data_IF_678918721312
#
_entry.id   IF_678918721312
#
_cell.length_a   1.000
_cell.length_b   1.000
_cell.length_c   1.000
_cell.angle_alpha   90.00
_cell.angle_beta   90.00
_cell.angle_gamma   90.00
#
_symmetry.space_group_name_H-M   'P 1'
#
loop_
_entity.id
_entity.type
_entity.pdbx_description
1 polymer ?
#
# COMPACT_ATOMS: atom_id res chain seq x y z
N UNK A 1 4.55 -12.26 34.75
CA UNK A 1 4.22 -11.11 33.48
C UNK A 1 4.60 -11.87 31.95
N UNK A 2 2.83 -11.44 31.28
CA UNK A 2 2.68 -11.72 30.27
C UNK A 2 3.27 -10.93 28.99
N UNK A 3 3.50 -11.75 27.80
CA UNK A 3 4.24 -11.50 26.73
C UNK A 3 3.06 -11.18 25.39
N UNK A 4 3.06 -10.17 24.51
CA UNK A 4 1.82 -10.52 23.69
C UNK A 4 2.98 -10.00 22.42
N UNK A 5 2.67 -9.75 21.07
CA UNK A 5 3.24 -9.67 19.96
C UNK A 5 2.60 -8.37 19.19
N UNK A 6 3.76 -7.69 19.03
CA UNK A 6 2.61 -6.04 18.58
C UNK A 6 3.26 -6.32 16.73
N UNK A 7 2.27 -6.13 16.11
CA UNK A 7 2.79 -6.24 14.19
C UNK A 7 2.96 -4.71 14.06
N UNK A 8 3.72 -4.30 13.24
CA UNK A 8 4.05 -3.59 12.14
C UNK A 8 2.83 -2.66 12.15
N UNK A 9 2.68 -1.41 11.55
CA UNK A 9 1.92 -0.82 10.79
C UNK A 9 2.23 -0.63 9.35
N UNK A 10 2.01 -1.63 8.63
CA UNK A 10 2.03 -2.24 7.46
C UNK A 10 1.99 -1.14 6.08
N UNK A 11 0.68 -0.33 6.44
CA UNK A 11 0.43 0.62 5.45
C UNK A 11 1.45 1.61 5.56
N UNK A 12 1.89 1.74 6.58
CA UNK A 12 2.68 3.17 6.96
C UNK A 12 4.36 2.37 6.53
N UNK A 13 4.48 1.42 6.41
CA UNK A 13 5.70 1.12 6.36
C UNK A 13 5.57 0.81 4.58
N UNK A 14 4.47 0.35 3.72
CA UNK A 14 4.12 0.69 2.46
C UNK A 14 4.06 1.93 1.98
N UNK A 15 3.80 3.04 2.41
CA UNK A 15 3.91 4.31 1.82
C UNK A 15 5.32 5.14 2.22
N UNK A 16 6.16 4.22 3.03
CA UNK A 16 7.64 4.95 4.00
C UNK A 16 8.47 4.20 2.23
N UNK A 17 8.07 2.91 1.97
CA UNK A 17 9.28 2.36 0.95
C UNK A 17 8.73 2.87 -0.56
N UNK A 18 7.24 3.19 -1.09
CA UNK A 18 7.13 4.12 -2.12
C UNK A 18 7.52 5.51 -2.08
N UNK A 19 7.60 6.01 -1.11
CA UNK A 19 7.87 7.09 -0.96
C UNK A 19 10.03 7.45 -1.25
N UNK A 20 10.29 6.64 -0.55
CA UNK A 20 12.04 6.13 -0.58
C UNK A 20 11.81 5.79 -2.12
N UNK A 21 11.44 5.57 -3.34
CA UNK A 21 11.89 5.49 -4.67
C UNK A 21 11.95 6.88 -5.28
N UNK A 22 13.01 6.82 -5.91
CA UNK A 22 13.28 8.01 -6.90
C UNK A 22 12.15 8.34 -7.84
N UNK A 23 11.91 6.84 -8.17
CA UNK A 23 10.09 6.70 -9.26
C UNK A 23 9.11 7.70 -8.96
N UNK A 24 9.19 8.13 -7.94
CA UNK A 24 7.70 8.84 -7.24
C UNK A 24 8.44 9.75 -6.82
N UNK A 25 9.56 10.54 -6.70
CA UNK A 25 9.47 11.90 -6.17
C UNK A 25 8.70 12.93 -6.59
N UNK A 26 8.24 13.80 -5.58
CA UNK A 26 7.10 14.89 -5.83
C UNK A 26 5.79 14.25 -5.29
N UNK A 27 5.55 13.19 -5.83
CA UNK A 27 4.45 12.42 -5.33
C UNK A 27 3.66 12.67 -4.12
N UNK A 28 2.27 12.94 -3.88
CA UNK A 28 1.88 12.19 -2.63
C UNK A 28 1.08 10.87 -2.56
N UNK A 29 2.62 10.11 -1.46
CA UNK A 29 1.80 8.83 -0.99
C UNK A 29 1.44 8.58 0.36
N UNK A 30 0.04 8.40 0.68
CA UNK A 30 -0.57 8.68 2.34
C UNK A 30 -1.33 7.66 1.96
N UNK A 31 -1.92 7.41 3.41
CA UNK A 31 -3.18 6.89 3.69
C UNK A 31 -4.40 7.13 3.82
N UNK A 32 -4.56 8.38 3.30
CA UNK A 32 -5.86 9.60 2.96
C UNK A 32 -5.68 9.87 1.99
N UNK A 33 -6.98 10.38 1.47
CA UNK A 33 -7.17 11.30 0.38
C UNK A 33 -6.42 13.11 0.85
N UNK A 34 -5.65 13.35 0.31
CA UNK A 34 -5.36 14.77 0.83
C UNK A 34 -6.20 15.94 0.57
N UNK A 35 -7.03 16.71 1.63
CA UNK A 35 -8.24 17.70 1.56
C UNK A 35 -8.02 18.45 0.47
N UNK A 36 -6.92 19.00 0.01
CA UNK A 36 -6.56 19.76 -1.31
C UNK A 36 -6.23 18.24 -2.49
N UNK A 37 -6.69 17.65 -3.33
CA UNK A 37 -6.40 16.71 -4.12
C UNK A 37 -5.22 17.35 -5.24
N UNK A 38 -4.18 16.79 -5.50
CA UNK A 38 -3.17 17.04 -6.43
C UNK A 38 -3.79 16.45 -7.39
N UNK A 39 -3.19 16.76 -8.56
CA UNK A 39 -3.74 15.94 -10.21
C UNK A 39 -3.07 14.34 -10.11
N UNK A 40 -2.16 14.35 -9.17
CA UNK A 40 -1.45 13.20 -9.38
C UNK A 40 -1.47 12.60 -7.83
N UNK A 41 -1.87 11.23 -7.19
CA UNK A 41 -1.54 10.42 -5.78
C UNK A 41 -1.57 9.26 -5.73
N UNK A 42 -1.37 8.68 -4.56
CA UNK A 42 -1.16 7.16 -4.12
C UNK A 42 -1.64 7.44 -2.61
N UNK A 43 -2.79 6.51 -2.63
CA UNK A 43 -3.73 6.10 -1.44
C UNK A 43 -3.19 4.50 -1.04
N UNK A 44 -2.70 4.38 0.16
CA UNK A 44 -2.27 2.93 0.70
C UNK A 44 -3.50 2.93 2.24
N UNK A 45 -4.18 1.54 1.89
CA UNK A 45 -5.01 1.39 2.88
C UNK A 45 -4.72 -0.42 2.97
N UNK A 46 -5.16 -0.35 4.18
CA UNK A 46 -5.36 -1.71 4.93
C UNK A 46 -6.76 -2.28 4.51
N UNK A 47 -6.94 -3.12 3.89
CA UNK A 47 -8.36 -3.42 3.24
C UNK A 47 -8.61 -4.92 3.98
N UNK A 48 -8.06 -5.83 4.95
CA UNK A 48 -7.95 -6.81 5.61
C UNK A 48 -6.71 -7.26 5.72
N UNK A 49 -6.74 -8.79 5.80
CA UNK A 49 -5.57 -9.80 6.29
C UNK A 49 -5.66 -10.66 7.49
N UNK A 50 -4.98 -10.97 7.91
CA UNK A 50 -5.22 -12.22 8.93
C UNK A 50 -3.84 -12.53 9.66
N UNK A 51 -4.26 -12.47 10.96
CA UNK A 51 -2.77 -13.31 11.84
C UNK A 51 -2.61 -14.79 11.02
N UNK A 52 -0.95 -15.01 10.51
CA UNK A 52 -0.44 -16.76 9.96
C UNK A 52 0.26 -17.12 11.06
N UNK A 53 0.79 -16.56 12.12
CA UNK A 53 1.47 -17.25 13.12
C UNK A 53 1.35 -16.89 14.35
N UNK A 54 2.32 -17.02 15.55
CA UNK A 54 2.05 -16.04 16.45
C UNK A 54 2.56 -14.72 16.22
N UNK A 55 3.74 -14.89 15.42
CA UNK A 55 4.34 -13.43 15.10
C UNK A 55 4.48 -12.91 13.68
N UNK A 56 3.62 -13.35 12.39
CA UNK A 56 3.38 -12.89 11.68
C UNK A 56 2.14 -12.97 10.83
N UNK A 57 1.69 -11.86 10.49
CA UNK A 57 0.27 -11.52 9.47
C UNK A 57 0.50 -11.45 8.23
N UNK A 58 -0.67 -11.80 7.40
CA UNK A 58 -0.43 -11.43 5.94
C UNK A 58 -1.78 -10.18 6.10
N UNK A 59 -1.03 -8.89 5.41
CA UNK A 59 -2.14 -7.91 5.50
C UNK A 59 -2.75 -7.64 4.18
N UNK A 60 -3.59 -7.49 4.01
CA UNK A 60 -4.58 -7.22 2.52
C UNK A 60 -4.02 -5.32 2.60
N UNK A 61 -3.33 -5.26 1.85
CA UNK A 61 -2.99 -3.83 1.22
C UNK A 61 -3.42 -3.34 -0.13
N UNK A 62 -4.53 -2.26 0.05
CA UNK A 62 -4.76 -1.96 -1.74
C UNK A 62 -4.36 -0.41 -1.46
N UNK A 63 -3.79 -0.43 -3.20
CA UNK A 63 -2.59 0.68 -3.51
C UNK A 63 -3.75 1.18 -4.44
N UNK A 64 -3.99 2.38 -4.57
CA UNK A 64 -4.79 3.47 -5.20
C UNK A 64 -4.07 4.73 -6.11
N UNK A 65 -4.00 5.08 -7.32
CA UNK A 65 -3.51 5.57 -8.08
C UNK A 65 -4.36 6.37 -8.75
N UNK A 66 -4.46 7.76 -8.44
CA UNK A 66 -5.52 9.00 -9.27
C UNK A 66 -4.49 9.85 -10.29
N UNK A 67 -5.02 10.20 -11.50
CA UNK A 67 -3.98 10.49 -12.33
C UNK A 67 -5.47 11.42 -12.75
N UNK A 68 -5.42 12.10 -14.20
CA UNK A 68 -5.77 13.04 -15.07
C UNK A 68 -6.05 11.80 -16.18
N UNK A 69 -5.35 11.28 -16.22
CA UNK A 69 -5.74 10.15 -17.69
C UNK A 69 -5.67 8.65 -17.32
N UNK A 70 -6.14 8.20 -17.93
CA UNK A 70 -5.97 6.40 -17.62
C UNK A 70 -4.74 5.74 -17.72
N UNK A 71 -3.94 6.40 -19.23
CA UNK A 71 -2.22 5.64 -19.28
C UNK A 71 -1.51 6.43 -17.91
N UNK A 72 -2.09 7.82 -17.51
CA UNK A 72 -0.94 7.82 -16.06
C UNK A 72 -1.02 7.18 -15.02
N UNK A 73 -2.47 7.23 -14.62
CA UNK A 73 -3.08 6.38 -13.36
C UNK A 73 -2.48 5.11 -13.43
N UNK A 74 -2.50 4.32 -14.65
CA UNK A 74 -2.07 2.92 -14.57
C UNK A 74 -0.67 3.11 -14.57
N UNK A 75 0.00 3.60 -15.18
CA UNK A 75 1.62 3.81 -14.93
C UNK A 75 2.37 4.13 -13.78
N UNK A 76 1.46 4.93 -12.83
CA UNK A 76 1.54 5.44 -11.63
C UNK A 76 1.82 3.95 -10.70
N UNK A 77 0.28 3.55 -11.03
CA UNK A 77 0.18 2.10 -10.05
C UNK A 77 1.02 1.13 -10.47
N UNK A 78 1.11 0.86 -12.38
CA UNK A 78 2.91 -0.09 -12.30
C UNK A 78 4.27 -0.03 -12.04
N UNK A 79 4.11 1.49 -11.54
CA UNK A 79 5.70 1.99 -10.79
C UNK A 79 5.80 1.27 -9.10
N UNK A 80 4.43 1.62 -8.80
CA UNK A 80 4.17 1.28 -7.45
C UNK A 80 4.37 -0.22 -6.81
N UNK A 81 3.45 -0.95 -8.04
CA UNK A 81 3.70 -2.26 -8.25
C UNK A 81 5.35 -2.73 -8.24
N UNK A 82 5.99 -2.37 -9.22
CA UNK A 82 7.25 -2.72 -9.57
C UNK A 82 8.48 -2.37 -8.10
N UNK A 83 8.18 -0.95 -7.41
CA UNK A 83 8.76 -1.22 -6.24
C UNK A 83 7.94 -2.22 -5.06
N UNK A 84 7.48 -2.26 -4.46
CA UNK A 84 6.34 -2.68 -3.99
C UNK A 84 7.07 -4.93 -3.74
N UNK A 85 7.18 -4.98 -5.57
CA UNK A 85 7.59 -6.33 -5.29
C UNK A 85 9.11 -6.42 -5.49
N UNK A 86 9.56 -5.19 -5.53
CA UNK A 86 11.38 -5.46 -5.35
C UNK A 86 11.77 -5.00 -3.61
N UNK A 87 10.68 -4.45 -3.27
CA UNK A 87 11.14 -4.41 -1.37
C UNK A 87 10.96 -5.86 -0.42
N UNK A 88 11.90 -5.88 0.23
CA UNK A 88 12.00 -6.75 0.72
C UNK A 88 12.75 -6.20 2.65
N UNK A 89 13.18 -5.00 2.72
CA UNK A 89 13.26 -4.02 4.14
C UNK A 89 12.46 -5.30 4.91
N UNK A 90 11.20 -4.40 5.32
CA UNK A 90 10.39 -4.79 6.56
C UNK A 90 9.57 -5.74 6.28
N UNK A 91 9.42 -6.17 4.93
CA UNK A 91 8.23 -6.95 4.70
C UNK A 91 9.24 -8.33 3.99
N UNK A 92 8.83 -9.28 4.20
CA UNK A 92 9.14 -10.68 4.17
C UNK A 92 8.31 -11.34 3.54
N UNK A 93 7.27 -10.93 2.56
CA UNK A 93 6.70 -11.49 1.69
C UNK A 93 5.51 -10.34 1.05
N UNK A 94 5.65 -10.01 -0.64
CA UNK A 94 4.73 -9.68 -0.92
C UNK A 94 4.14 -10.23 -2.28
N UNK A 95 2.94 -10.60 -2.41
CA UNK A 95 2.47 -11.14 -3.24
C UNK A 95 1.00 -10.53 -3.66
N UNK A 96 -0.01 -10.67 -5.02
CA UNK A 96 -0.59 -9.96 -5.54
C UNK A 96 -1.60 -10.88 -5.43
N UNK A 97 -2.56 -10.10 -4.48
CA UNK A 97 -3.95 -10.66 -4.39
C UNK A 97 -5.13 -10.12 -5.48
N UNK A 98 -4.94 -8.92 -5.85
CA UNK A 98 -6.05 -8.58 -7.10
C UNK A 98 -5.16 -7.60 -8.23
N UNK A 99 -5.35 -8.25 -9.75
CA UNK A 99 -4.65 -7.43 -10.69
C UNK A 99 -4.45 -5.47 -10.61
N UNK A 100 -4.01 -4.93 -11.49
CA UNK A 100 -4.80 -3.43 -11.90
C UNK A 100 -5.67 -3.72 -12.40
N UNK A 101 -7.47 -2.55 -11.55
CA UNK A 101 -8.22 -2.55 -12.41
C UNK A 101 -8.92 -0.80 -12.05
N UNK A 102 -8.94 -0.67 -13.20
CA UNK A 102 -9.85 0.53 -13.94
C UNK A 102 -10.79 1.36 -12.82
N UNK A 103 -10.56 1.45 -11.87
CA UNK A 103 -12.30 1.61 -10.70
C UNK A 103 -12.14 2.69 -10.45
N UNK A 104 -13.04 3.69 -11.76
CA UNK A 104 -13.36 5.22 -11.06
C UNK A 104 -13.47 5.77 -9.60
N UNK A 105 -13.25 6.76 -9.22
CA UNK A 105 -13.73 7.30 -7.32
C UNK A 105 -15.40 7.14 -7.66
N UNK A 106 -16.00 6.43 -7.27
CA UNK A 106 -17.57 6.71 -6.85
C UNK A 106 -17.97 7.91 -6.62
N UNK A 107 -17.37 8.69 -6.33
CA UNK A 107 -17.99 10.52 -5.42
C UNK A 107 -17.84 10.95 -6.18
N UNK A 108 -15.84 11.55 -7.21
CA UNK A 108 -16.00 12.58 -8.02
C UNK A 108 -16.09 11.90 -9.64
N UNK A 109 -15.89 10.91 -10.13
CA UNK A 109 -15.86 9.92 -10.79
C UNK A 109 -14.32 10.54 -11.51
N UNK A 110 -13.31 10.57 -10.36
CA UNK A 110 -11.68 10.89 -11.20
C UNK A 110 -11.27 9.47 -11.21
N UNK A 111 -10.87 9.58 -12.04
CA UNK A 111 -9.70 8.39 -12.74
C UNK A 111 -8.76 7.86 -11.59
N UNK A 112 -9.07 6.58 -11.60
CA UNK A 112 -8.22 5.62 -10.65
C UNK A 112 -8.13 4.69 -11.04
N UNK A 113 -7.00 3.79 -10.61
CA UNK A 113 -6.71 2.75 -10.89
C UNK A 113 -6.09 2.08 -9.75
N UNK A 114 -6.67 0.59 -9.05
CA UNK A 114 -6.92 0.03 -7.55
C UNK A 114 -5.73 -1.21 -8.24
N UNK A 115 -5.26 -1.65 -7.08
CA UNK A 115 -4.84 -2.98 -6.96
C UNK A 115 -4.82 -3.38 -5.84
N UNK A 116 -4.65 -4.45 -5.26
CA UNK A 116 -4.38 -5.28 -4.05
C UNK A 116 -3.29 -6.52 -3.97
N UNK A 117 -2.81 -6.30 -2.98
CA UNK A 117 -1.32 -6.80 -1.47
C UNK A 117 -1.70 -7.68 -1.33
N UNK A 118 -1.32 -8.70 -0.65
CA UNK A 118 -1.23 -9.56 0.74
C UNK A 118 0.39 -9.10 0.81
N UNK A 119 0.94 -8.33 2.43
CA UNK A 119 2.13 -8.10 2.54
C UNK A 119 2.27 -9.17 3.98
N UNK A 120 3.34 -10.14 3.90
CA UNK A 120 3.58 -10.23 5.20
C UNK A 120 4.30 -9.47 6.08
N UNK A 121 4.15 -9.70 7.48
CA UNK A 121 4.99 -8.82 7.82
C UNK A 121 5.10 -9.73 9.38
N UNK A 122 6.11 -9.14 10.21
CA UNK A 122 6.43 -10.07 11.53
C UNK A 122 5.99 -8.89 12.50
N UNK A 123 5.75 -9.23 13.58
CA UNK A 123 5.71 -8.95 14.71
C UNK A 123 6.63 -8.94 15.70
N UNK A 124 6.64 -7.60 17.04
CA UNK A 124 7.88 -7.87 18.17
C UNK A 124 7.21 -8.32 19.04
N UNK A 125 8.32 -8.60 20.28
CA UNK A 125 7.06 -9.25 21.47
C UNK A 125 7.35 -8.02 22.24
N UNK A 126 6.18 -7.80 22.69
CA UNK A 126 6.42 -7.08 23.55
C UNK A 126 5.46 -7.41 25.40
N UNK A 127 6.07 -6.67 26.31
CA UNK A 127 5.57 -7.17 27.61
C UNK A 127 4.33 -6.18 27.64
N UNK A 128 3.11 -6.86 28.41
CA UNK A 128 2.10 -6.60 28.19
C UNK A 128 1.23 -6.63 29.69
#
# INVERSE_FOLDING_TARGET
VAEGVKFIDVPAVVCSTLRSSALLTGLYVGTVVPPTRPAEFIRVMRTGGAKETVRSEAAQITVEAWAGTEARASDLLSTARAILNAADAQLFGVREFSGPANLPDPTTAQIRFTMSFQIRARGTVVTV
#
